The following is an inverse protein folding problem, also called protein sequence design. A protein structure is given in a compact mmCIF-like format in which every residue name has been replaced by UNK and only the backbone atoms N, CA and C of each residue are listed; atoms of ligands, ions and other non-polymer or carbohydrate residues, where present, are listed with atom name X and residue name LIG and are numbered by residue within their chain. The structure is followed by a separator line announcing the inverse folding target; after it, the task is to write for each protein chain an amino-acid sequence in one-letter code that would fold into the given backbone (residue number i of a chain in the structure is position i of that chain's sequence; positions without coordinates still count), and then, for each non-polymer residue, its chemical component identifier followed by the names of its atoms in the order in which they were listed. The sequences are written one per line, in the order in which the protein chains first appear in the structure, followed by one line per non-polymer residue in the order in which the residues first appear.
data_IF_388773007714
#
_entry.id   IF_388773007714
#
_cell.length_a   1.000
_cell.length_b   1.000
_cell.length_c   1.000
_cell.angle_alpha   90.00
_cell.angle_beta   90.00
_cell.angle_gamma   90.00
#
_symmetry.space_group_name_H-M   'P 1'
#
loop_
_entity.id
_entity.type
_entity.pdbx_description
1 polymer ?
#
# COMPACT_ATOMS: atom_id res chain seq x y z
N UNK A 1 9.23 -0.47 -0.44
CA UNK A 1 8.20 -0.74 0.35
C UNK A 1 7.93 -1.93 0.29
N UNK A 2 8.64 -3.29 -0.42
CA UNK A 2 8.85 -4.94 0.21
C UNK A 2 8.80 -5.13 1.53
N UNK A 3 8.45 -6.07 2.43
CA UNK A 3 7.98 -6.61 3.63
C UNK A 3 10.15 -7.49 3.57
N UNK A 4 10.61 -7.12 2.10
CA UNK A 4 12.43 -8.09 2.44
C UNK A 4 13.12 -6.96 2.60
N UNK A 5 12.43 -5.25 2.26
CA UNK A 5 13.50 -3.63 2.72
C UNK A 5 13.26 -3.44 3.82
N UNK A 6 14.71 -3.15 4.05
CA UNK A 6 14.72 -2.51 5.66
C UNK A 6 13.86 -1.29 6.13
N UNK A 7 13.41 -1.63 7.16
CA UNK A 7 12.77 -0.68 7.74
C UNK A 7 12.69 0.80 7.44
N UNK A 8 12.09 1.90 7.38
CA UNK A 8 12.31 3.36 7.36
C UNK A 8 13.49 3.51 6.29
N UNK A 9 13.63 2.71 5.31
CA UNK A 9 14.49 3.11 3.82
C UNK A 9 13.98 4.15 3.01
N UNK A 10 12.44 4.31 2.60
CA UNK A 10 11.53 5.12 1.79
C UNK A 10 11.36 6.07 2.70
N UNK A 11 11.09 6.49 3.88
CA UNK A 11 10.68 7.54 4.71
C UNK A 11 11.92 8.62 5.14
N UNK A 12 12.99 8.21 5.14
CA UNK A 12 14.64 8.87 5.08
C UNK A 12 13.92 10.71 3.74
N UNK A 13 14.25 12.09 5.12
CA UNK A 13 14.30 12.80 4.47
C UNK A 13 15.23 13.10 2.83
N UNK A 14 15.09 13.42 2.07
CA UNK A 14 15.78 13.87 1.00
C UNK A 14 15.34 15.59 0.42
N UNK A 15 16.74 15.99 0.09
CA UNK A 15 17.07 17.42 -0.59
C UNK A 15 15.72 17.51 -1.36
N UNK A 16 14.97 18.85 -1.15
CA UNK A 16 13.68 19.03 -1.70
C UNK A 16 14.08 19.17 -3.93
N UNK A 17 15.43 19.17 -4.48
CA UNK A 17 15.79 18.75 -5.49
C UNK A 17 16.18 17.51 -5.93
N UNK A 18 15.93 16.45 -4.79
CA UNK A 18 16.29 15.07 -5.23
C UNK A 18 15.29 14.73 -5.84
N UNK A 19 15.66 13.68 -6.87
CA UNK A 19 14.63 12.81 -7.17
C UNK A 19 14.13 11.27 -7.03
N UNK A 20 12.97 11.08 -6.99
CA UNK A 20 12.29 10.07 -6.24
C UNK A 20 12.94 8.51 -5.92
N UNK A 21 13.80 8.47 -7.04
CA UNK A 21 14.92 7.15 -7.03
C UNK A 21 16.29 7.62 -6.47
N UNK A 22 16.18 8.59 -6.53
CA UNK A 22 17.40 9.04 -5.32
C UNK A 22 17.94 8.48 -4.03
N UNK A 23 19.41 7.76 -4.35
CA UNK A 23 19.76 7.19 -2.70
C UNK A 23 19.04 5.98 -2.29
N UNK A 24 18.13 5.57 -3.40
CA UNK A 24 17.11 3.92 -3.12
C UNK A 24 18.11 2.89 -3.81
N UNK A 25 18.30 1.94 -3.20
CA UNK A 25 19.53 0.84 -3.77
C UNK A 25 17.91 -0.50 -3.94
N UNK A 26 18.95 -1.13 -5.19
CA UNK A 26 18.26 -2.18 -5.84
C UNK A 26 18.31 -3.11 -4.92
N UNK A 27 16.97 -4.51 -5.14
CA UNK A 27 17.05 -5.38 -3.68
C UNK A 27 18.18 -6.08 -4.40
N UNK A 28 19.14 -6.34 -3.40
CA UNK A 28 19.91 -7.67 -4.07
C UNK A 28 20.55 -8.03 -2.61
N UNK A 29 19.86 -9.45 -2.45
CA UNK A 29 19.16 -10.55 -3.55
C UNK A 29 18.06 -9.52 -4.00
N UNK A 30 17.39 -10.21 -5.11
CA UNK A 30 15.89 -9.99 -5.55
C UNK A 30 14.81 -10.61 -4.88
N UNK A 31 13.77 -9.41 -4.42
CA UNK A 31 12.47 -9.91 -3.55
C UNK A 31 12.35 -11.34 -3.73
N UNK A 32 11.72 -12.11 -2.47
CA UNK A 32 11.27 -13.68 -2.86
C UNK A 32 10.31 -13.45 -3.26
N UNK A 33 9.28 -12.47 -3.72
CA UNK A 33 8.22 -12.79 -4.11
C UNK A 33 8.01 -12.47 -5.46
N UNK A 34 8.77 -11.80 -6.35
CA UNK A 34 8.82 -11.23 -7.44
C UNK A 34 10.28 -12.14 -8.28
N UNK A 35 9.89 -12.73 -9.47
CA UNK A 35 10.77 -12.74 -10.51
C UNK A 35 11.08 -12.13 -11.32
N UNK A 36 12.21 -11.78 -12.52
CA UNK A 36 12.16 -11.15 -13.01
C UNK A 36 11.48 -11.15 -14.40
N UNK A 37 10.89 -11.97 -14.95
CA UNK A 37 9.74 -12.08 -15.79
C UNK A 37 8.84 -11.17 -14.80
N UNK A 38 7.91 -11.62 -14.15
CA UNK A 38 7.12 -10.55 -13.61
C UNK A 38 7.47 -8.95 -13.68
N UNK A 39 8.61 -8.69 -13.14
CA UNK A 39 9.15 -7.51 -13.16
C UNK A 39 8.70 -6.86 -14.54
N UNK A 40 9.49 -7.57 -15.35
CA UNK A 40 9.54 -7.28 -17.09
C UNK A 40 8.12 -7.17 -17.49
N UNK A 41 7.55 -7.88 -16.84
CA UNK A 41 5.47 -7.64 -17.64
C UNK A 41 5.59 -6.04 -16.60
N UNK A 42 5.49 -5.36 -15.86
CA UNK A 42 5.92 -3.77 -15.15
C UNK A 42 6.25 -3.19 -16.20
N UNK A 43 7.71 -3.37 -16.29
CA UNK A 43 8.65 -2.48 -17.67
C UNK A 43 8.01 -2.46 -18.52
N UNK A 44 7.16 -3.15 -19.40
CA UNK A 44 6.64 -3.27 -20.56
C UNK A 44 5.49 -2.76 -20.42
N UNK A 45 4.47 -2.57 -19.75
CA UNK A 45 3.68 -2.08 -19.20
C UNK A 45 3.82 -0.51 -19.25
N UNK A 46 4.68 -0.42 -18.45
CA UNK A 46 5.18 0.96 -18.43
C UNK A 46 5.94 2.25 -19.77
N UNK A 47 6.85 1.08 -20.15
CA UNK A 47 7.35 1.17 -21.59
C UNK A 47 6.49 1.65 -22.53
N UNK A 48 5.14 1.02 -22.91
CA UNK A 48 4.29 1.26 -23.90
C UNK A 48 3.24 2.68 -23.31
N UNK A 49 2.86 2.45 -22.08
CA UNK A 49 1.87 3.60 -21.61
C UNK A 49 2.25 4.70 -20.80
N UNK A 50 3.58 4.75 -20.43
CA UNK A 50 4.44 5.89 -19.47
C UNK A 50 3.48 5.53 -18.26
N UNK A 51 4.57 6.87 -17.66
CA UNK A 51 4.20 7.09 -15.92
C UNK A 51 3.11 8.10 -16.09
N UNK A 52 2.63 8.63 -16.61
CA UNK A 52 2.00 9.89 -16.71
C UNK A 52 0.44 9.90 -15.87
N UNK A 53 0.01 8.43 -16.81
CA UNK A 53 -1.55 7.98 -15.97
C UNK A 53 -1.63 7.59 -14.37
N UNK A 54 -0.85 6.83 -14.09
CA UNK A 54 -0.19 6.38 -12.90
C UNK A 54 -0.16 7.66 -12.00
N UNK A 55 1.38 8.74 -12.42
CA UNK A 55 1.14 9.90 -11.39
C UNK A 55 -0.24 10.70 -11.57
N UNK A 56 -0.88 10.92 -12.07
CA UNK A 56 -2.12 11.98 -11.96
C UNK A 56 -2.95 11.11 -11.53
N UNK A 57 -3.13 10.24 -11.17
CA UNK A 57 -3.75 9.68 -9.90
C UNK A 57 -3.54 10.49 -8.68
N UNK A 58 -2.36 10.80 -8.42
CA UNK A 58 -1.49 11.38 -7.22
C UNK A 58 -1.73 12.96 -6.94
N UNK A 59 -1.63 13.72 -8.62
CA UNK A 59 -2.22 14.69 -8.42
C UNK A 59 -3.51 15.05 -8.50
N UNK A 60 -4.38 14.50 -8.99
CA UNK A 60 -5.91 14.18 -8.64
C UNK A 60 -5.91 15.02 -7.32
N UNK A 61 -5.08 14.21 -6.42
CA UNK A 61 -5.89 13.91 -4.66
C UNK A 61 -6.75 15.53 -4.57
N UNK A 62 -6.04 16.68 -4.51
CA UNK A 62 -6.38 17.67 -4.23
C UNK A 62 -7.87 18.38 -4.66
N UNK A 63 -7.92 17.91 -5.92
CA UNK A 63 -9.27 17.87 -6.81
C UNK A 63 -10.20 16.63 -5.96
N UNK A 64 -10.21 15.72 -5.80
CA UNK A 64 -10.58 14.33 -5.10
C UNK A 64 -11.21 15.31 -3.93
N UNK A 65 -10.28 15.98 -3.15
CA UNK A 65 -10.86 16.02 -1.82
C UNK A 65 -11.90 16.95 -2.08
N UNK A 66 -12.01 18.41 -2.85
CA UNK A 66 -12.54 19.01 -2.95
C UNK A 66 -14.38 18.06 -3.44
N UNK A 67 -13.70 17.28 -4.39
CA UNK A 67 -15.36 17.11 -5.03
C UNK A 67 -15.91 15.87 -4.62
N UNK A 68 -15.35 15.57 -3.35
CA UNK A 68 -15.84 14.38 -2.43
C UNK A 68 -16.21 15.14 -0.72
N UNK A 69 -16.12 16.93 -0.74
CA UNK A 69 -16.64 16.99 0.49
C UNK A 69 -17.53 16.76 1.66
N UNK A 70 -18.72 16.59 1.03
CA UNK A 70 -19.90 15.91 1.29
C UNK A 70 -19.38 14.36 1.86
N UNK A 71 -18.33 13.22 1.84
CA UNK A 71 -18.01 12.23 2.63
C UNK A 71 -16.94 12.43 3.52
N UNK A 72 -16.55 13.87 3.33
CA UNK A 72 -15.63 14.13 5.18
C UNK A 72 -16.53 13.89 6.35
N UNK A 73 -15.70 12.70 6.93
CA UNK A 73 -16.30 12.94 8.54
C UNK A 73 -17.28 11.65 8.28
N UNK A 74 -17.44 10.97 7.51
CA UNK A 74 -18.67 10.11 6.94
C UNK A 74 -17.52 8.52 7.30
N UNK A 75 -18.75 7.81 8.09
CA UNK A 75 -18.06 6.31 8.42
C UNK A 75 -18.68 5.74 7.12
N UNK A 76 -17.39 4.32 6.49
CA UNK A 76 -18.04 3.66 5.33
C UNK A 76 -18.99 2.40 6.41
N UNK A 77 -20.09 2.36 5.77
CA UNK A 77 -21.54 1.55 6.10
C UNK A 77 -21.14 0.09 5.88
N UNK A 78 -20.75 0.01 5.22
CA UNK A 78 -20.70 -1.29 4.41
C UNK A 78 -19.81 -1.68 5.28
N UNK A 79 -20.18 -3.46 5.65
CA UNK A 79 -19.04 -4.45 5.76
C UNK A 79 -17.61 -4.37 5.19
N UNK A 80 -16.48 -4.44 6.19
CA UNK A 80 -15.57 -3.94 5.83
C UNK A 80 -14.39 -4.77 6.63
N UNK A 81 -13.31 -5.62 5.55
CA UNK A 81 -12.14 -5.91 6.03
C UNK A 81 -11.25 -5.30 5.43
N UNK A 82 -10.04 -5.19 6.67
CA UNK A 82 -8.73 -4.63 6.40
C UNK A 82 -7.35 -5.66 6.55
N UNK A 83 -7.12 -5.63 5.60
CA UNK A 83 -5.57 -6.67 5.37
C UNK A 83 -4.67 -6.09 5.10
N UNK A 84 -3.25 -5.56 5.83
CA UNK A 84 -2.14 -4.70 5.88
C UNK A 84 -1.24 -5.82 5.99
N UNK A 85 0.23 -5.48 5.90
CA UNK A 85 1.53 -5.93 5.80
C UNK A 85 1.80 -5.58 7.51
N UNK A 86 2.77 -6.32 7.85
CA UNK A 86 3.04 -5.96 8.84
C UNK A 86 4.54 -4.86 8.89
N UNK A 87 5.04 -5.57 8.23
CA UNK A 87 6.11 -4.44 7.27
C UNK A 87 6.15 -3.42 6.85
N UNK A 88 4.45 -2.83 6.19
CA UNK A 88 4.06 -1.77 5.44
C UNK A 88 4.98 -0.47 5.97
N UNK A 89 5.74 -0.01 4.58
CA UNK A 89 6.66 1.69 5.58
C UNK A 89 5.55 3.12 5.35
N UNK A 90 3.77 2.67 4.90
CA UNK A 90 2.74 3.60 4.96
C UNK A 90 2.36 3.58 6.55
N UNK A 91 2.30 2.29 7.07
CA UNK A 91 1.92 2.67 8.52
C UNK A 91 3.12 3.70 9.52
N UNK A 92 3.99 4.28 8.98
CA UNK A 92 4.90 5.35 9.50
C UNK A 92 4.79 6.74 8.57
N UNK A 93 3.79 6.62 7.88
CA UNK A 93 3.70 8.04 7.51
C UNK A 93 4.20 9.17 8.00
N UNK A 94 3.15 9.18 8.80
CA UNK A 94 2.49 9.93 9.76
C UNK A 94 3.83 10.39 11.07
N UNK A 95 4.60 10.87 11.21
CA UNK A 95 5.30 11.02 12.77
C UNK A 95 4.74 10.41 13.86
N UNK A 96 5.00 9.30 14.42
CA UNK A 96 4.27 9.34 15.69
C UNK A 96 3.28 8.60 15.69
N UNK A 97 2.41 8.24 14.50
CA UNK A 97 1.12 7.58 14.49
C UNK A 97 1.48 6.06 13.46
N UNK A 98 0.71 5.44 14.04
CA UNK A 98 0.92 4.11 13.08
C UNK A 98 -0.70 3.74 12.49
N UNK A 99 -0.14 4.10 11.03
CA UNK A 99 -1.85 4.72 10.36
C UNK A 99 -2.74 3.25 10.34
N UNK A 100 -2.25 2.23 10.95
CA UNK A 100 -2.87 1.28 11.01
C UNK A 100 -3.82 0.78 12.47
N UNK A 101 -3.32 1.88 13.25
CA UNK A 101 -3.74 1.99 14.78
C UNK A 101 -4.71 2.13 15.25
N UNK A 102 -5.56 2.64 14.45
CA UNK A 102 -7.02 3.26 14.87
C UNK A 102 -7.82 3.27 12.94
N UNK A 103 -7.99 2.27 12.85
CA UNK A 103 -8.92 1.93 11.85
C UNK A 103 -10.21 1.48 12.09
N UNK A 104 -10.66 0.93 13.07
CA UNK A 104 -12.07 0.85 13.33
C UNK A 104 -12.87 2.66 13.16
N UNK A 105 -11.97 3.85 13.48
CA UNK A 105 -12.30 5.14 13.24
C UNK A 105 -12.69 5.25 12.01
N UNK A 106 -12.86 4.34 10.94
CA UNK A 106 -13.05 4.89 9.71
C UNK A 106 -14.64 3.94 9.17
N UNK A 107 -14.70 3.04 9.96
CA UNK A 107 -15.90 1.96 9.52
C UNK A 107 -17.01 1.67 10.27
N UNK A 108 -18.15 1.63 10.25
CA UNK A 108 -19.34 1.32 11.24
C UNK A 108 -19.65 0.33 11.09
N UNK A 109 -18.96 -0.85 10.44
CA UNK A 109 -18.88 -2.24 10.40
C UNK A 109 -17.83 -2.84 10.14
N UNK A 110 -16.57 -2.85 10.83
CA UNK A 110 -15.07 -3.29 10.28
C UNK A 110 -14.94 -4.67 11.12
N UNK A 111 -15.42 -5.76 10.65
CA UNK A 111 -15.41 -7.04 10.92
C UNK A 111 -13.94 -7.95 11.06
N UNK A 112 -13.36 -7.47 10.29
CA UNK A 112 -11.86 -8.52 10.08
C UNK A 112 -10.99 -7.05 10.17
N UNK A 113 -9.68 -7.24 10.36
CA UNK A 113 -8.46 -6.97 10.87
C UNK A 113 -7.32 -7.94 10.60
N UNK A 114 -6.80 -7.63 9.37
CA UNK A 114 -5.75 -9.05 9.25
C UNK A 114 -4.34 -8.01 8.87
N UNK A 115 -3.40 -8.34 10.19
CA UNK A 115 -1.77 -7.97 9.56
C UNK A 115 -0.98 -9.13 9.32
N UNK A 116 -0.48 -9.59 8.19
CA UNK A 116 -0.10 -10.50 7.67
C UNK A 116 1.50 -9.96 7.91
N UNK A 117 2.00 -11.05 8.56
CA UNK A 117 3.06 -11.25 9.43
C UNK A 117 4.49 -10.98 7.82
N UNK A 118 5.17 -10.26 8.39
CA UNK A 118 6.85 -10.24 7.62
C UNK A 118 6.52 -9.68 6.07
N UNK A 119 5.10 -9.51 5.40
CA UNK A 119 4.51 -8.99 4.71
C UNK A 119 4.67 -7.52 4.60
N UNK A 120 5.27 -6.71 3.66
CA UNK A 120 4.88 -4.90 3.22
C UNK A 120 4.05 -4.57 2.72
N UNK A 121 3.98 -3.82 2.19
CA UNK A 121 2.86 -2.84 0.83
C UNK A 121 1.98 -3.92 0.30
N UNK A 122 3.23 -4.62 -0.37
CA UNK A 122 2.31 -5.21 -1.74
C UNK A 122 1.77 -6.47 -1.36
N UNK A 123 1.05 -7.01 -0.09
CA UNK A 123 0.07 -7.90 0.12
C UNK A 123 0.25 -9.10 -0.27
N UNK A 124 -0.60 -8.61 -1.57
CA UNK A 124 -1.24 -9.49 -2.77
C UNK A 124 -0.43 -10.15 -3.53
N UNK A 125 1.15 -9.69 -3.50
CA UNK A 125 2.33 -10.67 -4.03
C UNK A 125 2.73 -10.61 -2.89
N UNK A 126 3.04 -10.57 -1.58
CA UNK A 126 4.39 -11.17 -1.11
C UNK A 126 3.77 -11.97 -0.17
N UNK A 127 2.55 -12.19 0.12
CA UNK A 127 1.65 -13.24 0.83
C UNK A 127 0.46 -13.49 0.12
N UNK A 128 -0.21 -13.94 -1.18
CA UNK A 128 -0.93 -14.22 -1.82
C UNK A 128 -1.67 -15.01 -1.17
N UNK A 129 -1.16 -16.27 -0.26
CA UNK A 129 -1.97 -17.44 0.55
C UNK A 129 -2.67 -16.79 1.87
N UNK A 130 -2.11 -15.91 2.17
CA UNK A 130 -2.61 -15.24 3.76
C UNK A 130 -3.56 -14.17 3.32
N UNK A 131 -3.71 -13.45 2.09
CA UNK A 131 -4.20 -12.48 1.66
C UNK A 131 -5.66 -13.43 1.36
N UNK A 132 -5.43 -14.08 0.19
CA UNK A 132 -6.54 -14.52 -0.34
C UNK A 132 -7.33 -15.85 0.66
N UNK A 133 -6.79 -16.08 2.08
CA UNK A 133 -7.39 -16.53 2.95
C UNK A 133 -8.36 -15.78 3.87
N UNK A 134 -7.66 -14.75 4.36
CA UNK A 134 -8.56 -13.70 4.43
C UNK A 134 -9.92 -13.09 3.69
N UNK A 135 -9.81 -12.85 2.50
CA UNK A 135 -10.62 -12.56 1.39
C UNK A 135 -11.85 -13.25 1.58
N UNK A 136 -11.60 -14.65 1.44
CA UNK A 136 -12.28 -15.64 1.56
C UNK A 136 -13.09 -15.87 2.64
N UNK A 137 -12.40 -15.54 3.73
CA UNK A 137 -13.38 -15.97 5.15
C UNK A 137 -14.06 -14.33 5.70
N UNK A 138 -13.80 -13.24 5.40
CA UNK A 138 -14.54 -12.21 5.49
C UNK A 138 -15.87 -12.36 4.13
N UNK A 139 -15.45 -12.88 2.84
CA UNK A 139 -16.61 -13.05 1.76
C UNK A 139 -17.91 -14.06 1.82
N UNK A 140 -17.27 -15.29 3.26
CA UNK A 140 -18.33 -16.17 3.27
C UNK A 140 -19.12 -16.06 4.76
N UNK A 141 -18.71 -14.81 4.98
CA UNK A 141 -19.55 -13.96 6.08
C UNK A 141 -20.33 -12.58 6.27
N UNK A 142 -20.12 -12.67 4.78
CA UNK A 142 -21.50 -11.42 4.15
C UNK A 142 -23.06 -12.36 3.94
#
# INVERSE_FOLDING_TARGET
LSGDAPPGEFLKEKPADAGLLDELVDPDPFPSWMSAEDLQVYVDAFAAGGFRGPINRYRAQPQDFEDLAELRGRLLAQPACFIGGERDAVRLFVPGLDMYGDLAGGYEDLRETVIVPGAGHWIQQEAPGATNEALQRFLAGL
#
